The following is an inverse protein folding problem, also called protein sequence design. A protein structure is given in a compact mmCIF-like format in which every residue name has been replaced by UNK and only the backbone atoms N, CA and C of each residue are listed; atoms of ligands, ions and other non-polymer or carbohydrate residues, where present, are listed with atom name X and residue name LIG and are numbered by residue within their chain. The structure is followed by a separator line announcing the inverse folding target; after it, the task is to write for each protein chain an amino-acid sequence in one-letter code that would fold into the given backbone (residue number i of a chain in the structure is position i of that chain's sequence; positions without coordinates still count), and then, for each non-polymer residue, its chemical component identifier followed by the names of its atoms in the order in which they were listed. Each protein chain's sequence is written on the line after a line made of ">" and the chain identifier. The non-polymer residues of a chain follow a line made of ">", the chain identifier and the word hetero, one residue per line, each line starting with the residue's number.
data_IF_555139634826
#
_entry.id   IF_555139634826
#
_cell.length_a   1.000
_cell.length_b   1.000
_cell.length_c   1.000
_cell.angle_alpha   90.00
_cell.angle_beta   90.00
_cell.angle_gamma   90.00
#
_symmetry.space_group_name_H-M   'P 1'
#
loop_
_entity.id
_entity.type
_entity.pdbx_description
1 polymer ?
#
# COMPACT_ATOMS: atom_id res chain seq x y z
N UNK A 1 4.70 56.82 -39.54
CA UNK A 1 5.14 56.50 -38.42
C UNK A 1 3.92 55.23 -37.39
N UNK A 2 3.13 54.99 -38.44
CA UNK A 2 1.81 53.85 -37.84
C UNK A 2 1.79 52.78 -38.25
N UNK A 3 2.67 51.93 -38.89
CA UNK A 3 2.89 50.74 -39.75
C UNK A 3 3.29 49.35 -38.24
N UNK A 4 3.94 50.21 -37.40
CA UNK A 4 4.96 49.27 -36.26
C UNK A 4 4.48 48.83 -35.35
N UNK A 5 2.95 49.58 -34.45
CA UNK A 5 2.43 49.15 -33.61
C UNK A 5 1.63 47.84 -33.98
N UNK A 6 0.56 48.36 -34.89
CA UNK A 6 -0.21 46.92 -35.46
C UNK A 6 0.36 45.62 -35.58
N UNK A 7 1.76 45.25 -36.30
CA UNK A 7 2.25 44.15 -36.14
C UNK A 7 2.85 43.64 -34.81
N UNK A 8 3.41 44.39 -33.74
CA UNK A 8 3.85 44.44 -32.39
C UNK A 8 2.49 43.58 -31.55
N UNK A 9 1.28 44.25 -31.34
CA UNK A 9 0.20 43.64 -30.87
C UNK A 9 0.07 42.74 -31.45
N UNK A 10 -0.31 42.45 -32.98
CA UNK A 10 -0.45 40.92 -33.50
C UNK A 10 -0.06 39.91 -32.87
N UNK A 11 1.90 40.22 -32.94
CA UNK A 11 2.67 39.11 -32.52
C UNK A 11 1.95 38.67 -30.73
N UNK A 12 2.20 40.07 -29.94
CA UNK A 12 2.17 39.91 -28.63
C UNK A 12 0.64 38.80 -28.52
N UNK A 13 -0.53 38.93 -28.71
CA UNK A 13 -1.77 38.61 -28.95
C UNK A 13 -1.51 37.12 -29.55
N UNK A 14 -0.69 36.54 -30.51
CA UNK A 14 -0.30 35.01 -30.62
C UNK A 14 0.41 34.53 -30.01
N UNK A 15 1.29 35.19 -29.38
CA UNK A 15 2.24 34.84 -28.32
C UNK A 15 1.36 34.50 -26.41
N UNK A 16 0.45 35.47 -26.41
CA UNK A 16 -0.24 35.36 -25.66
C UNK A 16 -1.74 33.73 -25.50
N UNK A 17 -1.95 33.63 -26.95
CA UNK A 17 -3.02 32.72 -27.45
C UNK A 17 -2.38 31.78 -27.34
N UNK A 18 -0.40 31.32 -27.52
CA UNK A 18 0.02 30.04 -27.97
C UNK A 18 0.56 29.59 -26.20
N UNK A 19 0.43 30.61 -25.23
CA UNK A 19 0.74 30.34 -23.93
C UNK A 19 -0.25 29.94 -23.28
N UNK A 20 -1.56 30.81 -23.59
CA UNK A 20 -2.33 30.08 -22.96
C UNK A 20 -2.98 28.84 -23.49
N UNK A 21 -3.11 28.20 -25.03
CA UNK A 21 -3.29 27.22 -25.05
C UNK A 21 -2.25 25.84 -24.59
N UNK A 22 -0.61 26.57 -24.55
CA UNK A 22 0.04 25.19 -23.86
C UNK A 22 -0.35 25.50 -22.82
N UNK A 23 -0.62 26.26 -21.64
CA UNK A 23 -0.93 25.89 -19.84
C UNK A 23 -2.45 25.73 -20.37
N UNK A 24 -3.27 25.70 -21.04
CA UNK A 24 -4.25 25.10 -20.97
C UNK A 24 -4.27 23.21 -21.53
N UNK A 25 -3.57 23.05 -22.44
CA UNK A 25 -3.14 21.73 -22.75
C UNK A 25 -1.84 20.91 -21.58
N UNK A 26 -1.03 22.31 -20.99
CA UNK A 26 -0.57 21.25 -19.77
C UNK A 26 -1.73 21.09 -18.61
N UNK A 27 -2.50 22.10 -18.59
CA UNK A 27 -3.62 21.50 -17.19
C UNK A 27 -4.55 20.60 -17.74
N UNK A 28 -4.86 20.19 -18.60
CA UNK A 28 -5.78 18.72 -19.46
C UNK A 28 -4.86 17.81 -19.43
N UNK A 29 -3.52 17.46 -19.31
CA UNK A 29 -2.47 16.21 -18.86
C UNK A 29 -2.58 15.75 -17.60
N UNK A 30 -2.79 17.35 -16.44
CA UNK A 30 -2.64 16.92 -15.09
C UNK A 30 -3.61 16.31 -14.63
N UNK A 31 -4.79 16.81 -15.12
CA UNK A 31 -6.57 16.19 -14.93
C UNK A 31 -6.88 14.86 -14.44
N UNK A 32 -5.72 14.05 -15.64
CA UNK A 32 -6.23 13.05 -15.74
C UNK A 32 -5.60 11.72 -14.61
N UNK A 33 -4.52 12.51 -14.02
CA UNK A 33 -3.61 11.61 -12.63
C UNK A 33 -4.10 12.47 -11.50
N UNK A 34 -5.21 11.87 -11.08
CA UNK A 34 -6.15 12.43 -9.91
C UNK A 34 -4.81 12.44 -8.60
N UNK A 35 -5.17 13.76 -7.79
CA UNK A 35 -4.43 14.15 -6.85
C UNK A 35 -4.60 12.80 -5.52
N UNK A 36 -5.64 12.46 -5.35
CA UNK A 36 -6.44 11.39 -4.25
C UNK A 36 -5.86 9.99 -4.64
N UNK A 37 -4.52 9.65 -5.31
CA UNK A 37 -4.28 8.46 -5.69
C UNK A 37 -2.89 8.22 -5.87
N UNK A 38 -1.87 7.58 -4.98
CA UNK A 38 -0.50 7.78 -4.67
C UNK A 38 0.05 6.87 -5.54
N UNK A 39 -0.59 5.48 -5.70
CA UNK A 39 0.16 4.36 -6.34
C UNK A 39 -0.96 4.01 -8.15
N UNK A 40 -0.77 4.55 -9.26
CA UNK A 40 -0.79 4.19 -10.10
C UNK A 40 -0.66 2.25 -10.60
N UNK A 41 -1.56 1.86 -11.34
CA UNK A 41 -1.31 0.97 -11.95
C UNK A 41 -1.11 1.56 -13.56
N UNK A 42 -0.10 0.27 -14.40
CA UNK A 42 0.06 1.67 -16.12
C UNK A 42 -1.53 0.75 -16.72
N UNK A 43 -2.13 -0.12 -16.32
CA UNK A 43 -3.65 -0.42 -16.53
C UNK A 43 -4.11 0.95 -16.54
N UNK A 44 -4.50 1.37 -15.18
CA UNK A 44 -5.44 2.85 -14.63
C UNK A 44 -5.05 3.63 -15.13
N UNK A 45 -3.70 3.82 -15.62
CA UNK A 45 -2.93 5.02 -16.27
C UNK A 45 -3.83 4.99 -17.66
N UNK A 46 -3.69 3.48 -18.33
CA UNK A 46 -4.43 3.24 -19.78
C UNK A 46 -5.80 3.59 -19.69
N UNK A 47 -6.84 2.88 -18.81
CA UNK A 47 -8.27 3.12 -18.41
C UNK A 47 -8.53 4.36 -18.12
N UNK A 48 -7.30 5.80 -17.91
CA UNK A 48 -7.75 7.06 -17.64
C UNK A 48 -7.59 7.88 -19.19
N UNK A 49 -7.10 7.06 -20.35
CA UNK A 49 -6.69 7.69 -21.32
C UNK A 49 -5.29 7.91 -21.69
N UNK A 50 -4.61 7.27 -21.11
CA UNK A 50 -3.12 8.19 -20.94
C UNK A 50 -2.29 6.47 -21.87
N UNK A 51 -1.57 7.11 -23.19
CA UNK A 51 -0.59 6.20 -24.05
C UNK A 51 0.69 5.94 -22.92
N UNK A 52 1.08 5.02 -23.71
CA UNK A 52 2.38 4.97 -23.26
C UNK A 52 3.48 5.49 -23.35
N UNK A 53 2.98 6.83 -24.66
CA UNK A 53 4.33 7.85 -24.54
C UNK A 53 3.99 9.32 -23.61
N UNK A 54 2.29 9.18 -23.02
CA UNK A 54 1.92 10.07 -22.01
C UNK A 54 2.17 9.80 -21.02
N UNK A 55 2.30 9.03 -20.73
CA UNK A 55 3.13 8.24 -19.45
C UNK A 55 4.72 8.39 -19.22
N UNK A 56 5.67 8.27 -20.33
CA UNK A 56 6.43 8.28 -20.42
C UNK A 56 7.18 10.22 -20.26
N UNK A 57 6.37 10.89 -20.53
CA UNK A 57 6.01 12.17 -20.72
C UNK A 57 6.12 12.39 -19.17
N UNK A 58 5.10 11.91 -18.46
CA UNK A 58 4.86 12.48 -16.93
C UNK A 58 5.97 12.31 -16.12
N UNK A 59 6.74 10.58 -16.07
CA UNK A 59 7.88 10.35 -15.27
C UNK A 59 8.75 11.31 -16.14
N UNK A 60 9.46 11.79 -17.27
CA UNK A 60 10.26 12.83 -17.43
C UNK A 60 10.29 14.19 -17.02
N UNK A 61 8.95 14.32 -16.77
CA UNK A 61 8.26 15.40 -15.92
C UNK A 61 8.33 15.26 -14.57
N UNK A 62 8.79 13.97 -13.95
CA UNK A 62 9.08 14.28 -12.84
C UNK A 62 7.12 14.20 -11.74
N UNK A 63 6.06 14.05 -12.76
CA UNK A 63 5.11 13.92 -12.08
C UNK A 63 4.84 12.22 -11.68
N UNK A 64 5.16 11.47 -12.51
CA UNK A 64 5.03 9.97 -12.46
C UNK A 64 6.34 9.50 -11.96
N UNK A 65 6.46 9.17 -10.43
CA UNK A 65 8.08 7.99 -10.62
C UNK A 65 7.51 6.70 -10.79
N UNK A 66 8.18 6.19 -11.81
CA UNK A 66 8.27 4.61 -12.39
C UNK A 66 9.00 3.93 -10.80
N UNK A 67 8.28 2.87 -10.19
CA UNK A 67 8.55 1.84 -8.97
C UNK A 67 9.01 1.05 -9.65
N UNK A 68 8.17 0.19 -10.82
CA UNK A 68 8.42 -0.99 -11.47
C UNK A 68 7.84 -0.99 -12.62
N UNK A 69 7.41 -2.26 -13.33
CA UNK A 69 6.97 -2.06 -14.64
C UNK A 69 5.89 -1.98 -14.84
N UNK A 70 5.34 -1.99 -13.65
CA UNK A 70 3.51 -2.56 -13.80
C UNK A 70 3.29 -0.88 -12.69
N UNK A 71 3.88 -0.59 -12.14
CA UNK A 71 3.63 1.10 -11.11
C UNK A 71 3.90 1.61 -10.82
N UNK A 72 3.30 3.47 -10.97
CA UNK A 72 4.31 4.38 -10.84
C UNK A 72 3.75 5.04 -9.64
N UNK A 73 4.31 5.54 -8.88
CA UNK A 73 4.33 7.23 -7.85
C UNK A 73 3.33 8.31 -8.33
N UNK A 74 2.61 8.68 -7.79
CA UNK A 74 2.16 10.18 -8.06
C UNK A 74 2.94 10.95 -6.81
N UNK A 75 3.93 12.10 -7.53
CA UNK A 75 4.10 12.88 -6.80
C UNK A 75 3.42 14.25 -6.53
N UNK A 76 2.10 13.96 -6.87
CA UNK A 76 1.63 15.40 -6.72
C UNK A 76 0.14 14.48 -5.88
N UNK A 77 0.42 13.63 -5.16
CA UNK A 77 -0.73 13.02 -3.86
C UNK A 77 -0.56 14.07 -3.07
N UNK A 78 -2.02 14.50 -2.36
CA UNK A 78 -2.45 15.56 -1.53
C UNK A 78 -3.23 14.27 -0.22
N UNK A 79 -2.96 13.36 -0.10
CA UNK A 79 -3.88 12.48 0.75
C UNK A 79 -2.43 12.25 1.67
N UNK A 80 -3.27 11.08 2.47
CA UNK A 80 -2.47 10.45 3.86
C UNK A 80 -1.31 9.19 3.26
N UNK A 81 -0.02 9.77 3.07
CA UNK A 81 0.53 8.57 2.79
C UNK A 81 1.00 7.53 3.92
N UNK A 82 1.04 6.19 3.05
CA UNK A 82 1.05 4.56 4.12
C UNK A 82 2.28 3.84 3.18
N UNK A 83 2.91 3.72 3.76
CA UNK A 83 4.15 2.58 3.07
C UNK A 83 3.66 0.97 2.87
N UNK A 84 2.53 1.11 2.90
CA UNK A 84 1.57 -0.18 2.73
C UNK A 84 1.12 -0.06 1.12
N UNK A 85 1.04 1.17 0.41
CA UNK A 85 0.70 1.29 -0.94
C UNK A 85 1.89 0.68 -1.65
N UNK A 86 3.27 1.19 -1.17
CA UNK A 86 4.29 0.66 -2.05
C UNK A 86 4.38 -0.89 -1.68
N UNK A 87 4.13 -1.41 -0.28
CA UNK A 87 4.33 -2.66 -0.23
C UNK A 87 3.24 -3.61 -1.24
N UNK A 88 2.27 -2.94 -1.76
CA UNK A 88 0.91 -3.36 -2.50
C UNK A 88 2.08 -3.43 -4.20
N UNK A 89 2.30 -2.29 -4.68
CA UNK A 89 2.80 -1.93 -5.93
C UNK A 89 3.88 -2.61 -6.14
N UNK A 90 5.01 -3.48 -5.03
CA UNK A 90 6.23 -3.81 -5.27
C UNK A 90 5.56 -5.67 -5.07
N UNK A 91 4.81 -5.87 -4.17
CA UNK A 91 3.92 -7.42 -3.96
C UNK A 91 2.54 -7.13 -4.18
N UNK A 92 1.70 -7.01 -4.80
CA UNK A 92 0.61 -7.16 -5.25
C UNK A 92 -0.43 -8.12 -4.40
N UNK A 93 0.10 -9.51 -5.26
CA UNK A 93 -0.80 -10.49 -4.31
C UNK A 93 -0.56 -10.78 -2.90
N UNK A 94 0.80 -9.72 -2.06
CA UNK A 94 1.42 -10.19 -1.04
C UNK A 94 -0.09 -9.83 0.32
N UNK A 95 0.74 -10.18 1.53
CA UNK A 95 -0.46 -9.65 2.11
C UNK A 95 -0.15 -9.02 3.18
N UNK A 96 -0.31 -8.17 3.90
CA UNK A 96 0.89 -7.27 5.42
C UNK A 96 0.51 -8.36 6.41
N UNK A 97 1.29 -8.83 6.75
CA UNK A 97 1.32 -9.86 8.28
C UNK A 97 1.92 -9.64 9.46
N UNK A 98 1.90 -10.00 10.37
CA UNK A 98 2.76 -9.97 11.72
C UNK A 98 2.54 -8.75 12.74
N UNK A 99 3.92 -8.32 12.59
CA UNK A 99 4.02 -7.32 13.45
C UNK A 99 3.57 -5.85 12.78
N UNK A 100 3.58 -5.99 11.26
CA UNK A 100 3.08 -4.45 10.53
C UNK A 100 1.96 -4.77 10.68
N UNK A 101 0.88 -5.83 10.59
CA UNK A 101 -0.72 -5.78 10.63
C UNK A 101 -1.10 -5.50 12.06
N UNK A 102 -0.23 -6.31 13.05
CA UNK A 102 -0.90 -5.66 14.87
C UNK A 102 -0.48 -4.32 15.14
N UNK A 103 0.73 -3.38 14.27
CA UNK A 103 0.67 -2.17 14.07
C UNK A 103 -0.63 -1.72 13.68
N UNK A 104 -0.73 -1.71 12.37
CA UNK A 104 -1.90 -0.73 11.65
C UNK A 104 -2.85 -1.06 12.29
N UNK A 105 -3.42 -2.45 13.31
CA UNK A 105 -4.83 -2.53 14.21
C UNK A 105 -4.04 -1.79 15.66
N UNK A 106 -3.33 -0.94 16.21
CA UNK A 106 -3.11 -1.08 16.84
C UNK A 106 -2.71 -1.98 18.01
N UNK A 107 -2.45 -2.95 18.02
CA UNK A 107 -2.08 -4.02 18.84
C UNK A 107 -0.91 -4.40 19.43
N UNK A 108 -0.12 -3.42 18.99
CA UNK A 108 1.79 -2.99 19.47
C UNK A 108 1.60 -1.58 19.15
N UNK A 109 3.03 -1.33 19.94
CA UNK A 109 3.69 -0.20 19.98
C UNK A 109 4.96 -0.35 19.10
N UNK A 110 5.36 -1.60 19.07
CA UNK A 110 6.68 -1.99 18.05
C UNK A 110 6.53 -1.05 16.93
N UNK A 111 7.84 -0.85 16.46
CA UNK A 111 7.63 -0.20 15.05
C UNK A 111 8.79 -1.00 14.34
N UNK A 112 8.50 -1.69 13.53
CA UNK A 112 9.16 -2.84 12.80
C UNK A 112 10.42 -1.95 11.30
N UNK A 113 11.70 -1.84 11.53
CA UNK A 113 12.30 -1.37 10.51
C UNK A 113 11.95 -1.97 9.25
N UNK A 114 11.02 -2.89 8.99
CA UNK A 114 10.54 -3.52 7.99
C UNK A 114 9.08 -3.77 7.73
N UNK A 115 8.68 -3.55 6.73
CA UNK A 115 7.02 -4.26 6.50
C UNK A 115 6.94 -6.21 6.06
N UNK A 116 6.26 -6.62 6.91
CA UNK A 116 6.08 -8.10 7.13
C UNK A 116 5.07 -8.47 6.23
N UNK A 117 5.24 -8.94 4.92
CA UNK A 117 4.68 -9.25 4.11
C UNK A 117 4.70 -10.64 3.83
N UNK A 118 3.16 -11.30 3.87
CA UNK A 118 3.39 -13.14 3.27
C UNK A 118 2.92 -12.91 2.13
N UNK A 119 3.53 -14.25 1.18
CA UNK A 119 2.78 -14.80 -0.21
C UNK A 119 3.04 -16.59 0.14
N UNK A 120 2.08 -16.65 -1.07
CA UNK A 120 1.99 -18.17 -1.09
C UNK A 120 3.70 -18.50 -1.49
N UNK A 121 4.11 -19.76 -0.25
CA UNK A 121 5.16 -20.89 -0.23
C UNK A 121 5.82 -20.70 -2.10
N UNK A 122 4.88 -20.84 -2.63
CA UNK A 122 5.52 -21.43 -4.51
C UNK A 122 5.60 -19.85 -5.24
N UNK A 123 4.79 -18.72 -4.64
CA UNK A 123 5.37 -17.78 -5.11
C UNK A 123 7.01 -16.92 -5.58
N UNK A 124 7.25 -16.72 -6.13
CA UNK A 124 8.71 -15.27 -5.93
C UNK A 124 8.21 -13.52 -6.52
N UNK A 125 8.73 -12.94 -5.71
CA UNK A 125 9.20 -11.89 -5.60
C UNK A 125 10.34 -11.51 -6.73
N UNK A 126 10.44 -10.44 -7.55
CA UNK A 126 11.12 -10.92 -8.77
C UNK A 126 12.22 -9.25 -8.11
N UNK A 127 11.77 -8.55 -7.70
CA UNK A 127 12.18 -7.49 -7.61
C UNK A 127 12.26 -6.34 -5.89
N UNK A 128 13.07 -6.44 -4.98
CA UNK A 128 12.22 -5.58 -4.07
C UNK A 128 12.57 -4.30 -4.19
N UNK A 129 12.57 -3.09 -3.75
CA UNK A 129 12.42 -2.12 -2.99
C UNK A 129 13.90 -2.04 -2.66
N UNK A 130 14.49 -0.67 -2.17
CA UNK A 130 15.16 -0.27 -1.72
C UNK A 130 14.68 0.26 -0.19
N UNK A 131 13.70 1.26 -0.55
CA UNK A 131 12.64 1.88 0.48
C UNK A 131 10.75 1.28 -0.17
N UNK A 132 10.37 0.82 0.62
CA UNK A 132 10.14 0.72 1.44
C UNK A 132 10.90 -0.61 1.85
N UNK A 133 11.15 -1.21 3.17
CA UNK A 133 12.02 -1.97 2.75
C UNK A 133 11.04 -3.32 3.41
N UNK A 134 11.14 -4.37 2.91
CA UNK A 134 9.91 -5.79 2.63
C UNK A 134 10.39 -6.83 3.26
N UNK A 135 10.11 -7.40 4.68
CA UNK A 135 10.14 -8.51 4.64
C UNK A 135 9.09 -9.76 3.80
N UNK A 136 9.89 -10.92 3.69
CA UNK A 136 8.86 -11.35 3.16
C UNK A 136 8.66 -13.08 3.48
N UNK A 137 7.55 -13.63 4.28
CA UNK A 137 7.14 -14.80 4.65
C UNK A 137 6.85 -15.46 3.74
N UNK A 138 6.90 -16.58 3.88
CA UNK A 138 6.59 -17.73 2.66
C UNK A 138 5.63 -18.58 3.70
N UNK A 139 4.07 -18.21 3.21
CA UNK A 139 2.98 -19.30 4.16
C UNK A 139 2.65 -20.22 3.23
N UNK A 140 2.29 -21.57 3.49
CA UNK A 140 1.73 -22.52 3.35
C UNK A 140 0.21 -21.58 2.68
N UNK A 141 -0.36 -22.98 1.52
CA UNK A 141 -1.63 -21.91 0.97
C UNK A 141 -2.64 -22.38 1.76
N UNK A 142 -3.05 -22.75 2.52
CA UNK A 142 -3.79 -22.58 3.70
C UNK A 142 -4.02 -21.78 4.63
N UNK A 143 -2.79 -20.99 4.95
CA UNK A 143 -2.31 -20.29 5.82
C UNK A 143 -2.36 -18.67 5.39
N UNK A 144 -2.32 -19.16 4.25
CA UNK A 144 -2.49 -17.72 3.17
C UNK A 144 -3.72 -17.13 2.49
N UNK A 145 -4.47 -17.96 2.14
CA UNK A 145 -5.76 -17.90 2.08
C UNK A 145 -6.47 -17.46 3.03
N UNK A 146 -6.84 -17.36 4.10
CA UNK A 146 -7.69 -17.46 5.46
C UNK A 146 -7.47 -15.98 6.30
N UNK A 147 -8.28 -14.74 5.92
CA UNK A 147 -8.47 -14.06 6.97
C UNK A 147 -7.90 -12.59 6.10
N UNK A 148 -7.46 -12.92 4.75
CA UNK A 148 -6.92 -11.71 3.90
C UNK A 148 -7.86 -10.96 3.61
N UNK A 149 -8.10 -9.49 3.63
CA UNK A 149 -9.05 -8.57 3.79
C UNK A 149 -7.97 -7.56 2.13
N UNK A 150 -8.89 -6.64 2.29
CA UNK A 150 -8.92 -5.40 1.02
C UNK A 150 -9.12 -4.39 1.71
N UNK A 151 -8.05 -3.59 2.00
CA UNK A 151 -8.28 -1.86 2.97
C UNK A 151 -8.39 -1.23 1.40
N UNK A 152 -9.32 -0.25 1.46
CA UNK A 152 -9.01 0.61 0.64
C UNK A 152 -9.23 2.34 1.16
N UNK A 153 -8.28 3.05 0.90
CA UNK A 153 -8.35 4.37 1.61
C UNK A 153 -8.30 5.50 0.21
N UNK A 154 -9.07 5.94 0.05
CA UNK A 154 -9.38 6.62 -1.16
C UNK A 154 -9.60 6.04 -2.36
N UNK A 155 -8.49 5.87 -3.23
CA UNK A 155 -8.41 4.80 -4.74
C UNK A 155 -6.62 4.46 -3.95
N UNK A 156 -5.80 4.12 -3.32
CA UNK A 156 -5.32 3.57 -2.45
C UNK A 156 -5.36 2.13 -2.52
N UNK A 157 -4.95 1.33 -2.39
CA UNK A 157 -5.31 -0.29 -1.44
C UNK A 157 -3.84 -0.93 -1.43
N UNK A 158 -4.25 -1.92 -0.41
CA UNK A 158 -3.81 -2.90 -0.38
C UNK A 158 -3.91 -3.91 0.91
N UNK A 159 -3.80 -4.91 0.53
CA UNK A 159 -4.14 -6.37 1.66
C UNK A 159 -3.43 -6.40 2.48
N UNK A 160 -4.03 -7.33 3.93
CA UNK A 160 -3.87 -7.17 5.55
C UNK A 160 -4.18 -8.16 5.62
N UNK A 161 -3.67 -9.02 6.76
CA UNK A 161 -4.59 -10.10 7.25
C UNK A 161 -5.71 -8.82 8.67
N UNK A 162 -6.99 -9.88 8.68
CA UNK A 162 -7.70 -9.25 9.88
C UNK A 162 -6.97 -9.67 10.97
N UNK A 163 -7.91 -8.92 12.38
CA UNK A 163 -7.36 -8.82 13.57
C UNK A 163 -7.01 -10.41 13.92
N UNK A 164 -8.00 -11.07 14.00
CA UNK A 164 -7.71 -12.55 14.95
C UNK A 164 -6.91 -13.36 13.89
N UNK A 165 -6.81 -13.22 12.39
CA UNK A 165 -5.90 -13.72 11.56
C UNK A 165 -3.95 -13.07 12.38
N UNK A 166 -4.44 -11.89 12.12
CA UNK A 166 -2.82 -11.39 12.93
C UNK A 166 -2.60 -12.20 14.05
N UNK A 167 -3.46 -12.21 14.99
CA UNK A 167 -2.88 -12.50 16.42
C UNK A 167 -2.42 -13.75 16.61
N UNK A 168 -3.42 -14.85 15.72
CA UNK A 168 -3.41 -15.97 15.50
C UNK A 168 -1.76 -16.71 14.70
N UNK A 169 -1.45 -15.46 14.26
CA UNK A 169 0.14 -15.88 13.46
C UNK A 169 1.35 -15.26 14.16
N UNK A 170 0.81 -14.25 14.78
CA UNK A 170 1.92 -13.71 15.80
C UNK A 170 2.21 -14.54 16.74
N UNK A 171 1.01 -15.45 17.34
CA UNK A 171 1.29 -16.48 18.65
C UNK A 171 2.09 -17.50 18.28
N UNK A 172 1.89 -17.77 16.97
CA UNK A 172 2.25 -19.22 15.76
C UNK A 172 3.88 -18.76 15.76
N UNK A 173 4.43 -17.47 15.16
CA UNK A 173 5.47 -17.34 14.82
C UNK A 173 6.17 -16.45 16.14
N UNK A 174 5.33 -16.83 17.39
CA UNK A 174 6.38 -16.06 18.70
C UNK A 174 7.80 -16.03 18.76
N UNK A 175 8.58 -17.23 18.65
CA UNK A 175 9.77 -16.93 18.57
C UNK A 175 10.28 -16.62 17.22
N UNK A 176 10.17 -15.47 15.95
CA UNK A 176 10.52 -14.87 15.41
C UNK A 176 9.96 -13.77 15.55
N UNK A 177 8.92 -13.63 15.97
CA UNK A 177 7.94 -12.18 16.22
C UNK A 177 8.15 -11.35 17.86
N UNK A 178 9.24 -12.60 18.78
CA UNK A 178 9.52 -11.96 19.87
C UNK A 178 8.39 -12.14 21.07
N UNK A 179 8.50 -13.04 21.81
CA UNK A 179 7.76 -13.03 23.27
C UNK A 179 6.92 -11.93 23.67
N UNK A 180 7.56 -11.54 24.04
CA UNK A 180 7.19 -9.80 24.40
C UNK A 180 6.02 -8.88 23.61
N UNK A 181 6.75 -9.36 22.44
CA UNK A 181 5.47 -8.43 21.49
C UNK A 181 4.40 -9.16 21.26
N UNK A 182 4.41 -10.61 21.55
CA UNK A 182 3.57 -11.75 21.66
C UNK A 182 2.17 -11.49 22.49
N UNK A 183 2.86 -11.27 23.78
CA UNK A 183 2.14 -10.69 24.86
C UNK A 183 1.53 -9.32 24.83
N UNK A 184 1.97 -8.12 24.58
CA UNK A 184 1.83 -7.23 23.95
C UNK A 184 0.45 -7.19 23.24
N UNK A 185 0.71 -8.07 21.95
CA UNK A 185 -0.36 -8.46 20.88
C UNK A 185 -1.43 -8.87 21.41
N UNK A 186 -1.34 -9.99 22.31
CA UNK A 186 -2.42 -10.38 22.43
C UNK A 186 -3.35 -9.57 24.01
N UNK A 187 -2.57 -9.03 24.87
CA UNK A 187 -3.25 -8.34 25.54
C UNK A 187 -3.85 -7.30 25.21
N UNK A 188 -3.62 -6.80 24.53
CA UNK A 188 -4.30 -5.44 23.81
C UNK A 188 -5.29 -5.81 22.91
N UNK A 189 -5.31 -7.37 22.04
CA UNK A 189 -6.09 -7.72 21.18
C UNK A 189 -7.46 -8.21 22.46
N UNK A 190 -6.88 -8.76 23.75
CA UNK A 190 -8.44 -8.76 25.11
C UNK A 190 -8.84 -7.93 25.45
N UNK A 191 -7.93 -6.46 25.26
CA UNK A 191 -8.81 -5.18 26.10
C UNK A 191 -9.69 -4.42 25.01
N UNK A 192 -9.59 -5.03 23.31
CA UNK A 192 -10.75 -4.61 22.92
C UNK A 192 -12.02 -4.98 22.79
N UNK A 193 -13.07 -3.72 22.44
CA UNK A 193 -14.31 -4.37 22.53
C UNK A 193 -15.22 -5.08 21.24
N UNK A 194 -14.59 -4.75 20.11
CA UNK A 194 -14.33 -5.48 19.03
C UNK A 194 -13.97 -6.72 18.57
N UNK A 195 -13.57 -7.79 20.17
CA UNK A 195 -12.70 -8.73 19.40
C UNK A 195 -14.01 -9.81 19.40
N UNK A 196 -12.96 -10.82 18.19
CA UNK A 196 -14.47 -12.02 18.26
C UNK A 196 -13.35 -13.27 18.35
N UNK A 197 -13.68 -13.73 19.67
CA UNK A 197 -12.14 -15.09 20.23
C UNK A 197 -13.38 -16.28 19.55
N UNK A 198 -14.28 -16.47 18.85
CA UNK A 198 -14.81 -17.26 18.64
C UNK A 198 -13.66 -17.69 17.25
N UNK A 199 -13.59 -16.72 16.37
CA UNK A 199 -13.06 -16.57 15.29
C UNK A 199 -11.70 -16.55 15.30
N UNK A 200 -10.82 -16.24 16.47
CA UNK A 200 -9.36 -16.19 17.19
C UNK A 200 -9.32 -17.78 17.27
N UNK A 201 -10.34 -18.29 17.88
CA UNK A 201 -9.86 -20.00 18.14
C UNK A 201 -10.02 -20.96 16.89
N UNK A 202 -11.34 -20.74 15.94
CA UNK A 202 -11.19 -20.87 14.83
C UNK A 202 -10.00 -20.82 13.93
N UNK A 203 -9.35 -20.13 13.91
CA UNK A 203 -7.83 -19.70 13.12
C UNK A 203 -6.92 -20.47 13.82
N UNK A 204 -7.12 -20.38 15.37
CA UNK A 204 -5.73 -21.19 15.98
C UNK A 204 -5.96 -22.75 15.99
N UNK A 205 -7.32 -23.04 15.92
CA UNK A 205 -7.46 -24.25 14.85
C UNK A 205 -6.64 -25.13 13.73
N UNK A 206 -7.67 -24.10 12.57
CA UNK A 206 -6.91 -23.99 11.52
C UNK A 206 -5.20 -24.18 11.35
N UNK A 207 -4.70 -23.18 12.01
CA UNK A 207 -3.09 -22.83 11.67
C UNK A 207 -2.36 -23.69 12.97
N UNK A 208 -3.38 -24.91 13.64
CA UNK A 208 -2.85 -25.57 14.48
C UNK A 208 -1.47 -25.13 15.76
N UNK A 209 -2.22 -23.73 16.30
CA UNK A 209 -1.90 -23.10 17.70
C UNK A 209 -2.68 -23.08 18.74
N UNK A 210 -3.52 -23.52 18.47
CA UNK A 210 -5.04 -23.56 19.78
C UNK A 210 -4.48 -23.75 21.56
N UNK A 211 -3.24 -25.15 21.40
CA UNK A 211 -3.23 -24.83 22.80
C UNK A 211 -2.20 -23.60 23.03
N UNK A 212 -1.20 -23.27 22.56
CA UNK A 212 -0.64 -22.37 22.50
C UNK A 212 -1.19 -20.99 22.91
N UNK A 213 -2.20 -20.59 22.06
CA UNK A 213 -3.24 -19.81 22.75
C UNK A 213 -4.13 -19.57 23.61
N UNK A 214 -4.12 -20.96 24.02
CA UNK A 214 -5.32 -21.41 25.52
C UNK A 214 -4.16 -20.95 26.55
N UNK A 215 -2.88 -21.19 26.36
CA UNK A 215 -2.10 -21.45 27.55
C UNK A 215 -1.82 -19.57 27.79
N UNK A 216 -1.41 -18.56 26.53
CA UNK A 216 -1.72 -17.61 26.96
C UNK A 216 -3.07 -16.71 27.58
N UNK A 217 -4.13 -17.42 27.25
CA UNK A 217 -5.32 -16.47 27.90
C UNK A 217 -5.23 -17.15 29.29
N UNK A 218 -5.27 -18.71 29.60
CA UNK A 218 -5.37 -18.74 30.98
C UNK A 218 -3.97 -17.60 31.88
N UNK A 219 -3.03 -17.07 31.40
CA UNK A 219 -2.13 -16.23 32.17
C UNK A 219 -2.83 -14.86 32.03
N UNK A 220 -3.40 -14.25 31.18
CA UNK A 220 -3.93 -13.17 30.96
C UNK A 220 -5.52 -12.83 31.09
N UNK A 221 -5.97 -13.54 31.46
CA UNK A 221 -7.18 -13.84 32.08
C UNK A 221 -7.65 -14.10 33.39
#
# INVERSE_FOLDING_TARGET
>A
MRHNSQNAAFCLKKIYIWIIDVEVVEMEKYSKVSNDQLIFSIQELKDKGLSYYKISQLVKQGILIKLNKKYYENTNFDGEESDFYYAYAYVPNGVICLLSAAVYYNLSTYRPDAIDIAIPRKARVSTLPEWPVLNIYYFTDERFSVGAEIIEVGNNKFRIYDIEKTVADIVFYREKTGVEETKEVLSNYLHRKDRNLNKLIRYAEMLKCKDIINKYLEVLV
#
